data_IF_292573865041
#
_entry.id   IF_292573865041
#
_cell.length_a   1.000
_cell.length_b   1.000
_cell.length_c   1.000
_cell.angle_alpha   90.00
_cell.angle_beta   90.00
_cell.angle_gamma   90.00
#
_symmetry.space_group_name_H-M   'P 1'
#
loop_
_entity.id
_entity.type
_entity.pdbx_description
1 polymer ?
#
# COMPACT_ATOMS: atom_id res chain seq x y z
N UNK A 1 -25.43 -34.65 31.96
CA UNK A 1 -23.86 -34.73 31.16
C UNK A 1 -24.14 -33.30 30.25
N UNK A 2 -22.62 -32.65 30.65
CA UNK A 2 -22.41 -31.02 30.48
C UNK A 2 -22.42 -30.71 29.07
N UNK A 3 -23.40 -30.24 28.21
CA UNK A 3 -23.62 -29.98 26.96
C UNK A 3 -22.09 -28.67 26.91
N UNK A 4 -20.98 -29.44 26.05
CA UNK A 4 -20.15 -28.89 25.50
C UNK A 4 -19.87 -27.66 24.81
N UNK A 5 -21.05 -27.59 23.91
CA UNK A 5 -21.76 -26.70 22.68
C UNK A 5 -22.15 -25.13 23.86
N UNK A 6 -22.65 -25.11 24.97
CA UNK A 6 -23.07 -24.37 25.85
C UNK A 6 -22.20 -24.48 27.19
N UNK A 7 -20.99 -24.90 27.62
CA UNK A 7 -20.18 -24.88 28.96
C UNK A 7 -19.31 -25.06 28.46
N UNK A 8 -18.30 -24.51 28.73
CA UNK A 8 -16.57 -24.49 28.97
C UNK A 8 -15.74 -24.65 30.15
N UNK A 9 -15.48 -25.85 30.71
CA UNK A 9 -14.58 -25.72 32.02
C UNK A 9 -13.10 -26.11 31.76
N UNK A 10 -12.56 -25.24 32.25
CA UNK A 10 -11.08 -24.76 32.16
C UNK A 10 -10.47 -25.55 33.81
N UNK A 11 -9.98 -26.59 33.86
CA UNK A 11 -9.70 -26.89 35.17
C UNK A 11 -7.71 -26.87 35.26
N UNK A 12 -6.85 -25.90 36.28
CA UNK A 12 -5.77 -25.78 36.22
C UNK A 12 -5.31 -25.35 34.79
N UNK A 13 -5.74 -24.55 33.82
CA UNK A 13 -5.38 -24.05 33.03
C UNK A 13 -5.46 -24.96 31.72
N UNK A 14 -6.16 -26.20 31.73
CA UNK A 14 -6.53 -27.00 30.71
C UNK A 14 -7.91 -27.06 30.69
N UNK A 15 -8.07 -27.47 29.27
CA UNK A 15 -9.76 -27.60 29.36
C UNK A 15 -10.29 -29.16 29.53
N UNK A 16 -10.82 -29.15 29.92
CA UNK A 16 -11.16 -30.27 30.59
C UNK A 16 -13.23 -30.25 30.68
N UNK A 17 -14.04 -29.91 29.77
CA UNK A 17 -15.24 -30.40 29.84
C UNK A 17 -15.99 -31.44 28.95
N UNK A 18 -14.90 -31.74 27.85
CA UNK A 18 -15.31 -33.28 27.51
C UNK A 18 -15.51 -34.52 28.79
N UNK A 19 -14.14 -34.56 29.33
CA UNK A 19 -13.90 -35.60 30.48
C UNK A 19 -14.66 -35.06 31.53
N UNK A 20 -16.04 -34.23 31.68
CA UNK A 20 -16.40 -33.72 33.13
C UNK A 20 -17.71 -34.20 32.57
N UNK A 21 -18.37 -34.99 33.65
CA UNK A 21 -20.06 -35.73 34.16
C UNK A 21 -20.89 -34.44 34.22
N UNK A 22 -20.22 -34.31 35.21
CA UNK A 22 -20.82 -33.06 36.20
C UNK A 22 -19.76 -31.96 37.04
N UNK A 23 -20.12 -31.05 37.43
CA UNK A 23 -19.29 -29.52 38.28
C UNK A 23 -20.40 -28.80 38.23
N UNK A 24 -20.47 -28.87 40.31
CA UNK A 24 -21.79 -28.21 40.99
C UNK A 24 -20.77 -27.32 41.89
N UNK A 25 -21.04 -26.22 42.18
CA UNK A 25 -20.31 -25.29 42.98
C UNK A 25 -21.06 -24.75 44.09
N UNK A 26 -20.30 -25.45 44.99
CA UNK A 26 -20.39 -25.49 46.57
C UNK A 26 -19.54 -24.47 47.17
N UNK A 27 -19.82 -23.11 47.93
CA UNK A 27 -19.21 -22.20 48.67
C UNK A 27 -17.83 -22.01 48.17
N UNK A 28 -17.80 -21.65 46.82
CA UNK A 28 -16.54 -21.26 46.52
C UNK A 28 -15.86 -22.41 46.16
N UNK A 29 -16.00 -23.22 46.37
CA UNK A 29 -15.30 -24.93 45.55
C UNK A 29 -16.15 -25.65 44.75
N UNK A 30 -15.53 -25.92 43.53
CA UNK A 30 -16.08 -26.87 42.14
C UNK A 30 -15.73 -28.44 42.72
N UNK A 31 -17.41 -28.93 42.85
CA UNK A 31 -16.62 -30.24 43.16
C UNK A 31 -17.41 -30.79 41.40
N UNK A 32 -16.21 -31.60 40.64
CA UNK A 32 -15.85 -32.11 39.81
C UNK A 32 -16.08 -33.87 39.97
N UNK A 33 -17.21 -34.43 38.86
CA UNK A 33 -17.15 -35.70 38.45
C UNK A 33 -16.78 -35.74 36.95
N UNK A 34 -15.54 -36.75 36.74
CA UNK A 34 -14.72 -37.39 35.74
C UNK A 34 -15.65 -37.87 34.93
N UNK A 35 -15.80 -38.62 33.79
CA UNK A 35 -16.37 -39.68 33.38
C UNK A 35 -15.30 -40.81 33.40
N UNK A 36 -15.71 -41.88 33.95
CA UNK A 36 -14.97 -43.17 33.94
C UNK A 36 -14.06 -42.89 35.36
N UNK A 37 -14.37 -42.54 36.33
CA UNK A 37 -13.71 -42.42 37.54
C UNK A 37 -15.12 -42.12 38.65
N UNK A 38 -14.98 -43.03 39.71
CA UNK A 38 -15.79 -43.25 40.59
C UNK A 38 -15.40 -42.20 41.59
N UNK A 39 -14.58 -41.40 41.61
CA UNK A 39 -14.57 -40.46 42.80
C UNK A 39 -14.90 -39.02 42.11
N UNK A 40 -15.55 -37.50 43.03
CA UNK A 40 -15.28 -37.02 42.93
C UNK A 40 -14.48 -35.57 43.58
N UNK A 41 -13.74 -34.72 42.16
CA UNK A 41 -12.68 -33.91 43.22
C UNK A 41 -13.00 -32.44 43.28
N UNK A 42 -12.34 -31.89 44.46
CA UNK A 42 -12.56 -30.96 44.98
C UNK A 42 -11.90 -29.45 44.22
N UNK A 43 -12.33 -28.72 43.97
CA UNK A 43 -11.13 -27.97 43.31
C UNK A 43 -11.58 -26.45 43.68
N UNK A 44 -10.68 -25.76 44.43
CA UNK A 44 -10.86 -24.14 44.95
C UNK A 44 -11.22 -23.50 43.71
N UNK A 45 -12.48 -22.33 43.45
CA UNK A 45 -12.39 -21.37 42.84
C UNK A 45 -11.08 -21.18 41.76
N UNK A 46 -10.31 -20.57 42.73
CA UNK A 46 -8.86 -20.05 41.56
C UNK A 46 -8.67 -20.87 40.57
N UNK A 47 -8.72 -22.58 40.61
CA UNK A 47 -8.23 -23.62 40.14
C UNK A 47 -9.49 -23.71 38.86
N UNK A 48 -10.51 -23.10 39.14
CA UNK A 48 -11.62 -23.86 37.86
C UNK A 48 -12.14 -22.50 37.52
N UNK A 49 -12.09 -22.10 35.81
CA UNK A 49 -12.30 -21.44 34.96
C UNK A 49 -13.59 -22.29 34.21
N UNK A 50 -14.68 -21.45 34.82
CA UNK A 50 -16.49 -22.37 34.05
C UNK A 50 -16.97 -20.76 33.59
N UNK A 51 -17.02 -21.56 31.99
CA UNK A 51 -17.60 -20.49 30.84
C UNK A 51 -19.15 -20.70 30.29
N UNK A 52 -20.25 -19.85 30.78
CA UNK A 52 -21.82 -20.40 29.75
C UNK A 52 -21.68 -19.00 28.62
N UNK A 53 -22.84 -19.31 28.12
CA UNK A 53 -23.50 -18.55 27.21
C UNK A 53 -22.97 -17.78 26.18
N UNK A 54 -22.47 -18.92 24.96
CA UNK A 54 -21.32 -18.95 24.01
C UNK A 54 -21.34 -18.55 23.14
N UNK A 55 -21.08 -16.80 22.54
CA UNK A 55 -22.18 -16.64 20.59
C UNK A 55 -21.44 -17.80 20.23
N UNK A 56 -22.34 -17.92 18.97
CA UNK A 56 -22.95 -19.05 18.04
C UNK A 56 -22.98 -18.38 16.82
N UNK A 57 -21.81 -17.82 16.44
CA UNK A 57 -22.20 -17.65 15.22
C UNK A 57 -22.46 -18.29 13.87
N UNK A 58 -23.07 -17.71 12.71
CA UNK A 58 -22.57 -19.06 11.55
C UNK A 58 -21.04 -19.29 10.91
N UNK A 59 -20.79 -20.58 11.16
CA UNK A 59 -19.69 -21.05 10.45
C UNK A 59 -19.07 -20.94 8.94
N UNK A 60 -20.58 -21.13 8.50
CA UNK A 60 -20.16 -20.27 6.60
C UNK A 60 -19.42 -18.88 6.91
N UNK A 61 -19.74 -17.98 7.71
CA UNK A 61 -19.06 -16.64 8.36
C UNK A 61 -17.25 -16.57 8.45
N UNK A 62 -16.99 -17.88 8.66
CA UNK A 62 -15.60 -17.82 9.07
C UNK A 62 -14.64 -19.10 8.12
N UNK A 63 -13.42 -18.90 8.26
CA UNK A 63 -12.45 -19.29 7.66
C UNK A 63 -11.39 -19.64 8.68
N UNK A 64 -11.02 -20.91 9.71
CA UNK A 64 -10.69 -21.17 10.62
C UNK A 64 -9.38 -21.97 10.12
N UNK A 65 -8.13 -21.90 10.63
CA UNK A 65 -6.77 -22.47 9.92
C UNK A 65 -6.32 -22.92 11.49
N UNK A 66 -5.69 -24.08 11.82
CA UNK A 66 -4.86 -24.88 12.99
C UNK A 66 -3.96 -25.25 12.08
N UNK A 67 -2.36 -25.00 12.79
CA UNK A 67 -1.27 -25.35 12.49
C UNK A 67 -1.41 -25.63 10.96
N UNK A 68 -1.73 -24.60 10.42
CA UNK A 68 -1.47 -24.42 8.84
C UNK A 68 -2.48 -24.77 7.77
N UNK A 69 -3.66 -25.73 8.53
CA UNK A 69 -4.43 -26.58 7.82
C UNK A 69 -5.34 -26.03 8.01
N UNK A 70 -6.59 -25.59 6.79
CA UNK A 70 -7.76 -24.95 7.14
C UNK A 70 -9.01 -26.21 7.48
N UNK A 71 -9.50 -25.67 8.30
CA UNK A 71 -10.71 -26.77 9.05
C UNK A 71 -11.72 -26.79 8.21
N UNK A 72 -12.28 -27.53 7.55
CA UNK A 72 -13.08 -28.28 7.15
C UNK A 72 -14.51 -28.83 7.19
N UNK A 73 -15.88 -28.39 6.69
CA UNK A 73 -16.75 -29.50 7.24
C UNK A 73 -17.31 -28.97 8.77
N UNK A 74 -17.38 -27.98 9.14
CA UNK A 74 -17.65 -27.15 10.17
C UNK A 74 -19.19 -27.14 10.23
N UNK A 75 -19.93 -27.49 11.39
CA UNK A 75 -21.19 -27.99 11.44
C UNK A 75 -21.79 -26.96 12.73
N UNK A 76 -20.90 -26.54 13.23
CA UNK A 76 -21.36 -25.52 14.14
C UNK A 76 -20.24 -24.74 15.57
N UNK A 77 -20.06 -23.41 15.81
CA UNK A 77 -19.11 -22.78 16.24
C UNK A 77 -19.79 -22.14 17.56
N UNK A 78 -19.37 -22.43 18.90
CA UNK A 78 -19.16 -21.70 19.93
C UNK A 78 -18.23 -21.15 20.39
N UNK A 79 -18.45 -20.00 20.89
CA UNK A 79 -17.21 -18.88 21.09
C UNK A 79 -17.09 -18.70 22.46
N UNK A 80 -16.78 -18.57 23.36
CA UNK A 80 -16.39 -18.56 24.86
C UNK A 80 -15.21 -17.20 24.94
N UNK A 81 -15.87 -15.96 25.31
CA UNK A 81 -15.64 -15.01 26.10
C UNK A 81 -14.94 -14.96 26.86
N UNK A 82 -13.87 -14.51 27.28
CA UNK A 82 -12.88 -13.93 28.62
C UNK A 82 -12.39 -12.54 28.37
N UNK A 83 -12.47 -11.84 29.67
CA UNK A 83 -11.63 -10.52 29.51
C UNK A 83 -10.61 -10.38 29.08
N UNK A 84 -9.72 -11.51 28.75
CA UNK A 84 -8.41 -11.28 27.89
C UNK A 84 -8.05 -12.89 27.04
N UNK A 85 -8.84 -13.58 26.34
CA UNK A 85 -9.05 -14.57 25.83
C UNK A 85 -10.39 -15.38 25.59
N UNK A 86 -10.57 -15.84 23.97
CA UNK A 86 -11.85 -16.39 23.88
C UNK A 86 -11.22 -17.73 23.38
N UNK A 87 -11.72 -18.57 23.24
CA UNK A 87 -12.24 -20.17 23.32
C UNK A 87 -13.20 -20.45 22.29
N UNK A 88 -12.61 -21.42 21.60
CA UNK A 88 -13.81 -21.87 20.28
C UNK A 88 -13.73 -23.04 20.41
N UNK A 89 -15.11 -24.04 20.49
CA UNK A 89 -15.68 -24.92 20.45
C UNK A 89 -16.36 -25.22 19.21
N UNK A 90 -15.42 -25.73 18.77
CA UNK A 90 -16.07 -26.48 17.10
C UNK A 90 -16.60 -28.07 16.47
N UNK A 91 -17.89 -27.85 16.18
CA UNK A 91 -18.08 -28.80 16.04
C UNK A 91 -18.20 -29.29 14.26
N UNK A 92 -17.45 -30.64 14.40
CA UNK A 92 -17.78 -31.13 12.98
C UNK A 92 -18.93 -31.97 12.45
N UNK A 93 -19.15 -31.82 11.27
CA UNK A 93 -20.21 -32.94 10.70
C UNK A 93 -19.73 -33.92 10.76
N UNK A 94 -19.14 -34.88 11.01
CA UNK A 94 -18.79 -36.35 11.56
C UNK A 94 -19.04 -36.50 12.64
N UNK A 95 -19.59 -35.46 13.66
CA UNK A 95 -19.58 -35.58 14.74
C UNK A 95 -18.66 -34.93 15.98
N UNK A 96 -17.64 -35.10 15.52
CA UNK A 96 -15.83 -35.09 16.35
C UNK A 96 -16.03 -33.40 17.03
N UNK A 97 -16.12 -33.16 17.77
CA UNK A 97 -15.53 -32.07 18.76
C UNK A 97 -14.41 -31.43 19.19
N UNK A 98 -13.99 -30.36 19.17
CA UNK A 98 -12.60 -29.99 19.24
C UNK A 98 -12.76 -28.67 19.82
N UNK A 99 -12.20 -28.65 21.05
CA UNK A 99 -11.81 -27.01 21.71
C UNK A 99 -10.72 -26.56 21.70
N UNK A 100 -10.31 -25.13 21.23
CA UNK A 100 -9.20 -24.27 20.87
C UNK A 100 -9.16 -23.23 21.66
N UNK A 101 -7.98 -22.77 21.73
CA UNK A 101 -7.42 -21.32 22.21
C UNK A 101 -7.76 -20.90 21.19
N UNK A 102 -7.87 -19.61 20.89
CA UNK A 102 -8.05 -18.15 20.08
C UNK A 102 -6.76 -18.23 19.38
N UNK A 103 -5.76 -17.88 19.81
CA UNK A 103 -3.74 -17.97 19.71
C UNK A 103 -3.66 -19.27 18.72
N UNK A 104 -4.01 -19.81 19.08
CA UNK A 104 -3.54 -21.45 18.32
C UNK A 104 -4.22 -21.55 17.00
N UNK A 105 -5.39 -20.47 16.68
CA UNK A 105 -5.76 -20.47 15.35
C UNK A 105 -5.26 -19.27 14.68
N UNK A 106 -5.34 -19.35 13.65
CA UNK A 106 -5.71 -18.33 12.09
C UNK A 106 -7.08 -18.44 12.15
N UNK A 107 -7.77 -16.69 12.43
CA UNK A 107 -9.60 -16.85 11.91
C UNK A 107 -9.38 -15.80 10.90
N UNK A 108 -10.27 -16.12 9.57
CA UNK A 108 -10.60 -15.50 8.92
C UNK A 108 -12.19 -14.99 8.52
N UNK A 109 -12.32 -13.72 9.10
CA UNK A 109 -13.92 -13.62 8.71
C UNK A 109 -14.57 -13.07 7.50
N UNK A 110 -15.60 -13.51 7.16
CA UNK A 110 -16.41 -13.31 6.08
C UNK A 110 -17.26 -11.89 6.23
N UNK A 111 -16.95 -10.87 5.03
CA UNK A 111 -17.50 -9.26 4.85
C UNK A 111 -19.19 -9.57 4.99
N UNK A 112 -19.59 -10.92 4.46
CA UNK A 112 -20.82 -11.26 4.08
C UNK A 112 -21.47 -11.76 5.48
N UNK A 113 -20.88 -11.80 6.57
CA UNK A 113 -21.05 -11.98 7.91
C UNK A 113 -22.52 -10.73 8.22
N UNK A 114 -21.52 -9.31 7.60
CA UNK A 114 -21.72 -7.72 7.86
C UNK A 114 -23.67 -7.50 7.23
N UNK A 115 -24.50 -7.03 7.47
CA UNK A 115 -25.79 -6.83 6.69
C UNK A 115 -25.56 -5.71 5.81
N UNK A 116 -24.49 -4.93 5.81
CA UNK A 116 -24.92 -3.68 4.32
C UNK A 116 -23.92 -4.34 3.56
N UNK A 117 -23.07 -5.66 4.19
CA UNK A 117 -22.17 -5.96 2.93
C UNK A 117 -22.91 -7.12 1.69
N UNK A 118 -23.74 -7.47 2.85
CA UNK A 118 -24.43 -9.17 2.40
C UNK A 118 -25.61 -8.32 1.63
N UNK A 119 -26.51 -7.35 2.02
CA UNK A 119 -27.31 -6.89 1.41
C UNK A 119 -26.89 -5.92 -0.26
N UNK A 120 -25.79 -5.00 -0.10
CA UNK A 120 -25.36 -4.89 -1.50
C UNK A 120 -24.61 -6.23 -2.53
N UNK A 121 -24.00 -7.06 -1.58
CA UNK A 121 -23.67 -8.53 -2.46
C UNK A 121 -25.10 -9.13 -3.15
N UNK A 122 -25.92 -9.04 -2.07
CA UNK A 122 -27.29 -9.88 -3.14
C UNK A 122 -27.79 -8.73 -4.15
N UNK A 123 -27.50 -7.59 -4.04
CA UNK A 123 -28.06 -6.51 -5.08
C UNK A 123 -27.52 -6.92 -6.29
N UNK A 124 -26.02 -7.25 -5.82
CA UNK A 124 -25.11 -7.38 -7.30
C UNK A 124 -25.35 -8.85 -7.61
N UNK A 125 -25.81 -9.64 -7.02
CA UNK A 125 -26.31 -10.98 -7.60
C UNK A 125 -27.70 -10.63 -8.51
N UNK A 126 -28.61 -10.17 -8.25
CA UNK A 126 -29.25 -9.98 -8.65
C UNK A 126 -29.27 -8.86 -10.22
N UNK A 127 -28.63 -8.09 -10.38
CA UNK A 127 -27.94 -7.06 -11.02
C UNK A 127 -27.31 -8.49 -12.04
N UNK A 128 -26.47 -9.38 -11.64
CA UNK A 128 -25.77 -10.47 -12.68
C UNK A 128 -26.95 -11.13 -13.04
N UNK A 129 -27.62 -11.58 -12.81
CA UNK A 129 -28.70 -12.11 -12.79
C UNK A 129 -30.05 -11.34 -13.93
N UNK A 130 -29.86 -10.41 -13.97
CA UNK A 130 -30.66 -9.39 -14.86
C UNK A 130 -30.01 -9.27 -16.13
N UNK A 131 -28.46 -9.66 -15.92
CA UNK A 131 -27.39 -9.32 -17.14
C UNK A 131 -27.52 -10.22 -18.19
N UNK A 132 -27.69 -10.08 -19.62
CA UNK A 132 -28.05 -10.90 -20.61
C UNK A 132 -26.91 -12.09 -21.51
N UNK A 133 -25.46 -11.30 -20.60
CA UNK A 133 -24.65 -12.26 -20.96
C UNK A 133 -23.94 -13.87 -20.59
N UNK A 134 -24.30 -14.76 -21.93
CA UNK A 134 -25.10 -16.41 -22.05
C UNK A 134 -24.27 -16.91 -22.57
N UNK A 135 -23.57 -17.80 -22.55
CA UNK A 135 -22.35 -18.79 -22.55
C UNK A 135 -23.35 -19.48 -23.79
N UNK A 136 -22.76 -20.32 -25.05
CA UNK A 136 -23.82 -20.85 -25.87
C UNK A 136 -24.89 -21.65 -25.31
N UNK A 137 -24.29 -22.54 -24.54
CA UNK A 137 -25.21 -23.37 -23.87
C UNK A 137 -26.66 -22.39 -23.22
N UNK A 138 -26.62 -21.25 -23.24
CA UNK A 138 -28.04 -20.38 -22.71
C UNK A 138 -27.43 -19.89 -21.07
N UNK A 139 -26.37 -20.61 -20.52
CA UNK A 139 -25.88 -20.60 -19.18
C UNK A 139 -25.65 -18.75 -18.65
N UNK A 140 -26.13 -18.47 -17.89
CA UNK A 140 -26.08 -16.61 -18.09
C UNK A 140 -24.57 -16.49 -16.86
N UNK A 141 -23.54 -16.55 -17.70
CA UNK A 141 -22.34 -16.41 -17.00
C UNK A 141 -22.09 -15.66 -15.61
N UNK A 142 -22.50 -14.28 -16.01
CA UNK A 142 -22.30 -14.05 -14.27
C UNK A 142 -22.93 -14.39 -13.25
N UNK A 143 -23.91 -14.61 -13.29
CA UNK A 143 -25.02 -14.91 -12.38
C UNK A 143 -24.30 -16.66 -11.59
N UNK A 144 -23.97 -17.27 -12.69
CA UNK A 144 -23.37 -18.69 -12.30
C UNK A 144 -21.70 -18.13 -11.73
N UNK A 145 -21.01 -17.30 -11.60
CA UNK A 145 -20.65 -16.74 -11.17
C UNK A 145 -20.45 -16.55 -9.77
N UNK A 146 -21.30 -15.86 -9.36
CA UNK A 146 -21.66 -14.98 -8.01
C UNK A 146 -22.34 -16.43 -7.47
N UNK A 147 -23.02 -17.32 -7.63
CA UNK A 147 -23.57 -18.38 -7.26
C UNK A 147 -22.63 -18.88 -6.25
N UNK A 148 -21.05 -19.36 -6.80
CA UNK A 148 -20.16 -19.92 -6.13
C UNK A 148 -19.44 -18.92 -4.97
N UNK A 149 -19.86 -17.87 -5.18
CA UNK A 149 -19.02 -16.74 -4.03
C UNK A 149 -19.93 -17.33 -2.76
N UNK A 150 -19.63 -17.75 -1.76
CA UNK A 150 -20.20 -18.24 -0.53
C UNK A 150 -19.39 -17.53 0.76
N UNK A 151 -18.53 -16.83 0.33
CA UNK A 151 -17.08 -16.26 1.53
C UNK A 151 -16.47 -15.35 1.08
N UNK A 152 -16.63 -14.44 1.24
CA UNK A 152 -15.41 -13.53 0.68
C UNK A 152 -14.85 -12.77 2.38
N UNK A 153 -13.55 -13.12 2.51
CA UNK A 153 -12.52 -12.51 3.15
C UNK A 153 -12.87 -11.20 3.13
N UNK A 154 -12.53 -10.66 4.78
CA UNK A 154 -12.99 -9.26 4.86
C UNK A 154 -11.73 -8.68 5.08
N UNK A 155 -10.16 -9.04 4.68
CA UNK A 155 -9.41 -8.60 3.88
C UNK A 155 -9.05 -8.07 2.60
N UNK A 156 -9.82 -8.71 1.89
CA UNK A 156 -10.12 -8.20 0.34
C UNK A 156 -10.81 -7.27 -0.22
N UNK A 157 -9.83 -6.91 -1.48
CA UNK A 157 -10.44 -5.71 -2.26
C UNK A 157 -12.01 -5.47 -2.36
N UNK A 158 -12.85 -6.53 -2.23
CA UNK A 158 -14.14 -6.63 -2.71
C UNK A 158 -14.80 -6.28 -1.59
N UNK A 159 -14.45 -6.46 -0.18
CA UNK A 159 -15.20 -6.54 0.45
C UNK A 159 -14.58 -4.83 0.85
N UNK A 160 -13.83 -3.92 0.76
CA UNK A 160 -13.78 -3.02 0.83
C UNK A 160 -14.67 -2.42 -0.31
N UNK A 161 -14.80 -2.70 -1.25
CA UNK A 161 -16.08 -2.10 -2.46
C UNK A 161 -17.67 -2.67 -1.51
N UNK A 162 -17.50 -3.47 -0.88
CA UNK A 162 -18.78 -3.38 -0.65
C UNK A 162 -18.79 -2.95 1.03
N UNK A 163 -18.07 -2.29 1.54
CA UNK A 163 -18.29 -1.51 2.87
C UNK A 163 -16.60 -0.82 3.29
N UNK A 164 -17.05 0.24 2.30
CA UNK A 164 -15.61 1.05 2.49
C UNK A 164 -15.73 1.87 3.89
N UNK A 165 -16.57 2.04 4.69
CA UNK A 165 -16.44 3.03 6.25
C UNK A 165 -16.25 1.33 7.05
N UNK A 166 -16.55 0.13 7.08
CA UNK A 166 -15.73 -0.73 7.70
C UNK A 166 -14.34 -1.38 7.63
N UNK A 167 -14.57 -1.35 5.80
CA UNK A 167 -13.15 -2.34 5.56
C UNK A 167 -12.21 -1.60 5.07
N UNK A 168 -11.15 -1.41 5.11
CA UNK A 168 -9.53 -1.05 4.31
C UNK A 168 -9.36 -1.61 3.63
N UNK A 169 -8.32 -1.23 1.94
CA UNK A 169 -7.34 -1.63 1.52
C UNK A 169 -6.41 -1.74 2.33
N UNK A 170 -5.77 -2.72 2.29
CA UNK A 170 -4.66 -2.85 2.89
C UNK A 170 -3.42 -2.84 1.87
N UNK A 171 -2.35 -2.07 2.43
CA UNK A 171 -0.62 -1.75 1.92
C UNK A 171 0.19 -2.93 2.30
N UNK A 172 1.15 -3.37 1.63
CA UNK A 172 2.61 -4.08 1.82
C UNK A 172 3.75 -3.14 1.22
N UNK A 173 4.63 -3.38 2.03
CA UNK A 173 6.21 -3.48 1.46
C UNK A 173 6.10 -3.80 0.45
N UNK A 174 6.58 -3.56 -0.69
CA UNK A 174 7.27 -4.50 -1.89
C UNK A 174 8.38 -5.02 -1.69
N UNK A 175 8.60 -6.19 -1.50
CA UNK A 175 10.25 -7.22 -1.40
C UNK A 175 10.87 -6.65 -3.04
N UNK A 176 12.18 -6.98 -3.24
CA UNK A 176 12.98 -6.48 -3.79
C UNK A 176 12.15 -7.31 -5.39
N UNK A 177 12.24 -6.05 -6.36
CA UNK A 177 11.30 -6.36 -7.74
C UNK A 177 12.67 -6.39 -8.61
N UNK A 178 11.99 -6.84 -9.80
CA UNK A 178 13.00 -7.31 -10.90
C UNK A 178 12.29 -6.52 -12.43
N UNK A 179 13.10 -6.16 -13.09
CA UNK A 179 12.85 -5.72 -14.44
C UNK A 179 13.13 -6.25 -15.60
N UNK A 180 13.31 -7.45 -15.83
CA UNK A 180 13.82 -8.45 -16.80
C UNK A 180 13.70 -7.26 -18.33
N UNK A 181 12.14 -6.68 -18.75
CA UNK A 181 12.09 -6.61 -19.61
C UNK A 181 12.03 -4.93 -19.65
N UNK A 182 13.52 -4.30 -19.07
CA UNK A 182 13.36 -2.76 -18.71
C UNK A 182 12.72 -2.10 -18.31
N UNK A 183 12.92 -0.50 -17.96
CA UNK A 183 11.54 0.20 -17.46
C UNK A 183 12.14 1.65 -17.79
N UNK A 184 10.76 2.47 -17.35
CA UNK A 184 11.23 3.82 -16.62
C UNK A 184 11.00 4.16 -15.37
N UNK A 185 11.32 5.28 -15.26
CA UNK A 185 10.82 5.51 -13.58
C UNK A 185 9.36 5.98 -13.54
N UNK A 186 8.43 5.96 -14.50
CA UNK A 186 6.86 6.00 -14.40
C UNK A 186 6.53 4.86 -14.58
N UNK A 187 7.18 3.65 -15.00
CA UNK A 187 6.89 2.20 -15.34
C UNK A 187 7.62 1.15 -13.96
N UNK A 188 8.42 1.41 -13.27
CA UNK A 188 8.81 1.43 -12.18
C UNK A 188 7.80 1.66 -10.94
N UNK A 189 7.66 2.88 -10.68
CA UNK A 189 6.38 3.38 -10.05
C UNK A 189 5.08 2.26 -10.05
N UNK A 190 4.47 2.20 -11.42
CA UNK A 190 3.39 1.24 -11.44
C UNK A 190 3.90 -0.07 -11.14
N UNK A 191 4.70 -0.76 -11.57
CA UNK A 191 5.19 -2.17 -11.13
C UNK A 191 5.47 -2.11 -9.16
N UNK A 192 5.65 -1.37 -8.69
CA UNK A 192 5.78 -0.99 -7.22
C UNK A 192 4.48 -1.04 -6.75
N UNK A 193 3.89 -0.19 -7.07
CA UNK A 193 2.18 -0.14 -6.88
C UNK A 193 1.61 -1.11 -6.98
N UNK A 194 1.27 -1.93 -8.24
CA UNK A 194 0.70 -3.02 -8.09
C UNK A 194 1.72 -4.28 -7.19
N UNK A 195 2.71 -4.21 -6.53
CA UNK A 195 2.99 -5.38 -5.54
C UNK A 195 2.39 -4.86 -3.96
N UNK A 196 2.15 -2.97 -3.58
CA UNK A 196 2.29 -2.93 -2.59
C UNK A 196 0.71 -2.31 -2.38
N UNK A 197 -0.23 -2.48 -3.42
CA UNK A 197 -1.87 -1.97 -3.08
C UNK A 197 -1.92 -3.40 -3.52
N UNK A 198 -3.54 -3.62 -3.22
CA UNK A 198 -4.72 -5.00 -3.86
C UNK A 198 -5.02 -4.44 -4.97
N UNK A 199 -5.21 -3.14 -5.06
CA UNK A 199 -5.78 -2.31 -6.58
C UNK A 199 -5.12 -1.51 -6.85
N UNK A 200 -3.97 -1.17 -8.14
CA UNK A 200 -3.57 -0.41 -8.66
C UNK A 200 -3.96 0.04 -10.20
N UNK A 201 -4.31 0.97 -10.39
CA UNK A 201 -4.83 1.79 -11.70
C UNK A 201 -3.40 2.45 -12.52
N UNK A 202 -3.15 1.64 -13.68
CA UNK A 202 -2.49 2.32 -14.80
C UNK A 202 -2.59 2.79 -15.79
N UNK A 203 -2.57 3.72 -15.90
CA UNK A 203 -3.38 4.88 -16.72
C UNK A 203 -2.12 5.43 -17.87
N UNK A 204 -2.11 5.16 -19.30
CA UNK A 204 -1.27 6.28 -19.89
C UNK A 204 -1.73 6.28 -21.59
N UNK A 205 -1.24 6.84 -22.16
CA UNK A 205 -1.76 6.95 -23.68
C UNK A 205 -0.62 5.57 -24.63
N UNK A 206 -1.17 5.56 -25.92
CA UNK A 206 -0.38 4.23 -26.48
C UNK A 206 0.54 4.70 -26.61
N UNK A 207 2.05 4.24 -26.67
CA UNK A 207 3.24 3.98 -26.68
C UNK A 207 3.88 4.63 -25.72
N UNK A 208 3.37 4.59 -24.14
CA UNK A 208 3.70 4.71 -23.23
C UNK A 208 4.26 3.78 -22.45
N UNK A 209 4.16 2.41 -22.64
CA UNK A 209 4.65 1.20 -22.48
C UNK A 209 4.09 0.50 -21.64
N UNK A 210 2.77 0.45 -21.28
CA UNK A 210 1.88 -0.63 -20.47
C UNK A 210 2.50 -1.88 -20.47
N UNK A 211 2.38 -2.84 -22.10
CA UNK A 211 2.46 -3.78 -22.09
C UNK A 211 3.77 -3.96 -21.59
N UNK A 212 4.62 -3.28 -21.77
CA UNK A 212 6.45 -3.68 -21.06
C UNK A 212 6.00 -3.98 -19.37
N UNK A 213 5.10 -2.76 -18.61
CA UNK A 213 4.66 -2.77 -17.71
C UNK A 213 3.98 -4.28 -16.73
N UNK A 214 3.26 -4.30 -17.94
CA UNK A 214 2.61 -5.80 -17.22
C UNK A 214 3.68 -6.86 -17.58
N UNK A 215 4.55 -7.31 -18.06
CA UNK A 215 5.55 -7.92 -18.61
C UNK A 215 6.27 -7.84 -17.69
N UNK A 216 6.66 -6.76 -16.68
CA UNK A 216 7.50 -6.84 -15.34
C UNK A 216 6.73 -7.78 -14.54
N UNK A 217 5.32 -6.75 -14.29
CA UNK A 217 4.58 -7.38 -13.39
C UNK A 217 4.38 -9.00 -13.42
N UNK A 218 4.15 -9.46 -14.38
CA UNK A 218 3.80 -10.92 -14.72
C UNK A 218 5.32 -11.73 -14.28
N UNK A 219 6.40 -11.15 -14.50
CA UNK A 219 7.88 -11.66 -14.14
C UNK A 219 7.70 -11.46 -12.50
N UNK A 220 7.71 -10.52 -12.38
CA UNK A 220 7.66 -9.80 -10.43
C UNK A 220 6.80 -11.57 -9.85
N UNK A 221 5.82 -11.61 -10.36
CA UNK A 221 4.74 -12.59 -9.53
C UNK A 221 5.00 -13.84 -9.82
N UNK A 222 5.31 -14.25 -11.23
CA UNK A 222 6.33 -15.52 -11.68
C UNK A 222 7.30 -16.09 -10.33
N UNK A 223 8.41 -15.09 -10.37
CA UNK A 223 9.50 -15.33 -9.26
C UNK A 223 9.01 -15.53 -7.70
N UNK A 224 7.69 -15.12 -7.81
CA UNK A 224 7.63 -15.45 -6.46
C UNK A 224 6.88 -16.88 -6.16
N UNK A 225 6.40 -17.62 -7.49
CA UNK A 225 6.16 -18.51 -7.54
C UNK A 225 4.23 -18.73 -7.27
N UNK A 226 3.65 -17.21 -7.98
CA UNK A 226 2.30 -17.07 -7.73
C UNK A 226 2.01 -17.21 -9.45
N UNK A 227 0.46 -17.70 -9.60
CA UNK A 227 0.11 -17.60 -10.99
C UNK A 227 -0.38 -16.18 -11.15
N UNK A 228 -0.59 -15.68 -12.38
CA UNK A 228 -1.25 -14.42 -12.82
C UNK A 228 -2.49 -15.25 -14.12
N UNK A 229 -3.28 -14.02 -13.57
CA UNK A 229 -4.51 -13.96 -15.06
C UNK A 229 -4.64 -12.74 -15.45
N UNK A 230 -4.28 -12.38 -17.00
CA UNK A 230 -4.27 -11.25 -17.99
C UNK A 230 -5.89 -11.48 -18.42
N UNK A 231 -6.41 -10.64 -18.41
CA UNK A 231 -8.06 -10.36 -18.92
C UNK A 231 -8.19 -9.14 -20.20
N UNK A 232 -8.73 -9.45 -20.88
CA UNK A 232 -9.09 -8.15 -21.83
C UNK A 232 -10.41 -8.73 -22.38
N UNK A 233 -11.57 -7.68 -22.80
CA UNK A 233 -12.26 -7.58 -23.32
C UNK A 233 -11.68 -7.17 -25.24
N UNK A 234 -10.71 -7.57 -25.56
CA UNK A 234 -9.73 -7.99 -26.47
C UNK A 234 -9.03 -8.52 -26.90
N UNK A 235 -9.39 -9.66 -27.51
CA UNK A 235 -8.72 -10.68 -27.65
C UNK A 235 -6.96 -10.54 -28.60
N UNK A 236 -6.97 -8.97 -29.44
CA UNK A 236 -5.55 -9.10 -29.37
C UNK A 236 -5.02 -8.35 -28.40
N UNK A 237 -5.09 -7.89 -27.68
CA UNK A 237 -4.27 -7.43 -26.42
C UNK A 237 -3.38 -8.28 -25.63
N UNK A 238 -4.72 -9.42 -25.44
CA UNK A 238 -4.01 -10.82 -25.22
C UNK A 238 -3.07 -11.31 -25.66
N UNK A 239 -3.31 -11.20 -26.71
CA UNK A 239 -2.34 -11.72 -27.88
C UNK A 239 -0.84 -11.30 -28.59
N UNK A 240 -1.23 -9.85 -27.81
CA UNK A 240 0.22 -8.70 -27.80
C UNK A 240 1.26 -9.52 -26.50
N UNK A 241 0.70 -9.74 -25.31
CA UNK A 241 1.21 -9.93 -24.21
C UNK A 241 1.87 -11.32 -24.78
N UNK A 242 1.19 -12.61 -25.09
CA UNK A 242 1.23 -13.84 -25.70
C UNK A 242 2.86 -13.42 -26.49
N UNK A 243 2.64 -13.01 -27.69
CA UNK A 243 3.47 -12.46 -28.89
C UNK A 243 4.99 -12.02 -27.92
N UNK A 244 4.79 -10.95 -27.26
CA UNK A 244 6.23 -10.63 -26.14
C UNK A 244 6.89 -11.67 -25.63
N UNK A 245 6.09 -12.34 -25.08
CA UNK A 245 6.64 -13.36 -23.96
C UNK A 245 6.96 -14.31 -24.81
N UNK A 246 6.69 -14.57 -25.92
CA UNK A 246 7.38 -15.67 -27.56
C UNK A 246 8.92 -15.60 -27.52
N UNK A 247 9.11 -13.79 -28.01
CA UNK A 247 9.73 -13.24 -28.03
C UNK A 247 11.44 -13.47 -27.19
N UNK A 248 10.89 -13.17 -25.86
CA UNK A 248 11.69 -14.35 -25.07
C UNK A 248 11.49 -15.52 -24.48
N UNK A 249 11.32 -16.17 -25.36
CA UNK A 249 11.22 -17.76 -25.19
C UNK A 249 10.54 -18.12 -23.89
N UNK A 250 9.52 -17.25 -23.50
CA UNK A 250 8.77 -17.79 -22.35
C UNK A 250 7.48 -18.04 -22.99
N UNK A 251 6.99 -18.21 -24.18
CA UNK A 251 5.63 -18.28 -24.47
C UNK A 251 4.68 -19.86 -23.92
N UNK A 252 5.78 -20.87 -23.61
CA UNK A 252 5.46 -21.90 -23.28
C UNK A 252 5.07 -21.88 -21.83
N UNK A 253 5.21 -20.87 -21.16
CA UNK A 253 4.53 -20.35 -19.92
C UNK A 253 2.93 -20.14 -19.83
N UNK A 254 2.28 -19.84 -20.89
CA UNK A 254 0.78 -18.92 -21.20
C UNK A 254 -0.20 -19.92 -21.59
N UNK A 255 -1.14 -20.09 -21.05
CA UNK A 255 -2.59 -21.12 -21.15
C UNK A 255 -3.01 -19.64 -21.71
N UNK A 256 -3.68 -19.90 -23.21
CA UNK A 256 -4.80 -19.17 -24.02
C UNK A 256 -6.23 -19.59 -23.37
N UNK A 257 -6.98 -19.12 -22.42
CA UNK A 257 -7.73 -19.52 -21.92
C UNK A 257 -9.28 -19.10 -22.10
N UNK A 258 -8.87 -18.20 -23.04
CA UNK A 258 -10.28 -17.14 -23.20
C UNK A 258 -11.91 -17.74 -24.08
N UNK A 259 -11.49 -18.80 -24.98
CA UNK A 259 -12.51 -19.79 -25.55
C UNK A 259 -12.54 -21.07 -25.49
N UNK A 260 -13.68 -21.78 -25.89
CA UNK A 260 -13.93 -23.40 -25.57
C UNK A 260 -12.86 -23.78 -26.78
N UNK A 261 -12.90 -23.41 -27.92
CA UNK A 261 -12.05 -23.86 -28.75
C UNK A 261 -10.05 -23.62 -28.39
N UNK A 262 -9.74 -22.69 -27.62
CA UNK A 262 -8.70 -22.08 -27.36
C UNK A 262 -8.28 -22.96 -26.32
N UNK A 263 -9.51 -23.27 -25.54
CA UNK A 263 -9.21 -24.44 -24.04
C UNK A 263 -8.80 -25.79 -24.94
N UNK A 264 -9.33 -26.33 -25.49
CA UNK A 264 -9.45 -27.71 -26.34
C UNK A 264 -7.95 -27.63 -26.97
N UNK A 265 -7.76 -26.54 -27.80
CA UNK A 265 -6.93 -26.76 -28.55
C UNK A 265 -5.26 -26.67 -27.59
N UNK A 266 -5.68 -25.91 -26.31
CA UNK A 266 -4.49 -26.22 -24.99
C UNK A 266 -4.43 -27.14 -24.43
N UNK A 267 -5.17 -28.21 -24.18
CA UNK A 267 -5.32 -29.15 -23.99
C UNK A 267 -4.45 -30.28 -24.96
N UNK A 268 -5.30 -30.16 -25.97
CA UNK A 268 -4.54 -30.88 -27.16
C UNK A 268 -2.75 -30.60 -27.01
N UNK A 269 -2.49 -29.46 -27.07
CA UNK A 269 -1.22 -28.71 -26.72
C UNK A 269 -0.32 -29.82 -25.84
N UNK A 270 -0.87 -29.70 -24.64
CA UNK A 270 -0.54 -30.81 -23.33
C UNK A 270 -0.34 -31.79 -23.64
N UNK A 271 -0.99 -32.73 -24.01
CA UNK A 271 -0.54 -34.11 -24.93
C UNK A 271 0.83 -34.50 -25.74
N UNK A 272 0.46 -33.46 -27.04
CA UNK A 272 1.93 -33.52 -27.46
C UNK A 272 2.86 -32.83 -26.93
N UNK A 273 4.07 -33.31 -27.06
CA UNK A 273 5.28 -33.28 -26.68
C UNK A 273 5.47 -31.68 -26.47
N UNK A 274 5.59 -31.20 -25.25
CA UNK A 274 5.82 -29.63 -24.85
C UNK A 274 7.14 -29.53 -25.59
N UNK A 275 7.26 -28.26 -26.47
CA UNK A 275 8.40 -27.51 -26.83
C UNK A 275 8.71 -26.45 -25.98
N UNK A 276 9.96 -27.04 -24.85
CA UNK A 276 10.41 -26.17 -24.31
C UNK A 276 11.74 -25.59 -24.93
N UNK A 277 11.97 -24.11 -24.84
CA UNK A 277 13.24 -23.31 -25.10
C UNK A 277 14.65 -24.95 -25.31
N UNK A 278 15.27 -25.01 -27.23
CA UNK A 278 16.20 -25.69 -26.82
C UNK A 278 17.16 -25.58 -25.87
N UNK A 279 17.68 -24.54 -24.65
CA UNK A 279 18.18 -24.33 -23.53
C UNK A 279 17.59 -24.62 -22.40
N UNK A 280 16.31 -25.44 -22.26
CA UNK A 280 15.47 -25.41 -20.97
C UNK A 280 16.37 -26.22 -20.04
N UNK A 281 16.69 -27.61 -20.40
CA UNK A 281 17.67 -27.83 -19.43
C UNK A 281 18.38 -27.30 -18.60
N UNK A 282 19.39 -26.48 -19.43
CA UNK A 282 20.60 -25.57 -18.87
C UNK A 282 19.96 -24.75 -17.82
N UNK A 283 18.36 -24.39 -17.66
CA UNK A 283 18.02 -23.38 -16.77
C UNK A 283 18.02 -24.31 -15.56
N UNK A 284 18.07 -25.29 -15.30
CA UNK A 284 18.47 -26.28 -14.01
C UNK A 284 19.34 -26.26 -13.67
N UNK A 285 20.44 -25.30 -13.80
CA UNK A 285 21.95 -25.12 -13.41
C UNK A 285 22.00 -24.56 -11.82
N UNK A 286 22.21 -25.73 -10.83
CA UNK A 286 21.58 -25.55 -9.86
C UNK A 286 23.03 -25.20 -8.79
N UNK A 287 24.10 -24.40 -9.50
CA UNK A 287 25.14 -23.82 -8.81
C UNK A 287 24.72 -22.57 -8.58
N UNK A 288 23.88 -21.89 -9.00
CA UNK A 288 23.40 -20.19 -8.83
C UNK A 288 23.15 -20.54 -7.58
N UNK A 289 24.22 -19.51 -6.59
CA UNK A 289 23.96 -18.85 -5.13
C UNK A 289 22.99 -18.20 -4.91
N UNK A 290 21.96 -18.57 -5.01
CA UNK A 290 20.09 -17.71 -5.41
C UNK A 290 20.55 -16.53 -4.04
N UNK A 291 20.52 -16.97 -3.26
CA UNK A 291 21.00 -15.76 -1.72
C UNK A 291 21.53 -14.27 -2.72
N UNK A 292 22.92 -14.66 -2.89
CA UNK A 292 23.95 -13.83 -3.87
C UNK A 292 23.57 -13.26 -4.97
N UNK A 293 22.76 -14.07 -5.92
CA UNK A 293 22.31 -13.20 -7.03
C UNK A 293 21.01 -12.23 -6.70
N UNK A 294 20.10 -12.61 -6.01
CA UNK A 294 19.34 -11.66 -5.50
C UNK A 294 19.95 -10.48 -4.59
N UNK A 295 20.99 -10.53 -4.32
CA UNK A 295 21.44 -9.39 -3.01
C UNK A 295 21.94 -8.51 -4.22
N UNK A 296 22.57 -9.21 -5.06
CA UNK A 296 23.35 -8.49 -6.56
C UNK A 296 21.71 -7.71 -7.29
N UNK A 297 20.82 -8.74 -8.06
CA UNK A 297 19.32 -7.42 -8.01
C UNK A 297 18.89 -6.46 -7.10
N UNK A 298 18.76 -6.75 -5.44
CA UNK A 298 18.69 -5.90 -4.72
C UNK A 298 19.86 -5.02 -5.16
N UNK A 299 20.65 -4.70 -4.85
CA UNK A 299 21.76 -3.94 -5.18
C UNK A 299 21.65 -2.91 -6.58
N UNK A 300 21.40 -3.89 -7.80
CA UNK A 300 21.60 -2.90 -8.72
C UNK A 300 20.04 -2.21 -9.14
N UNK A 301 18.86 -2.60 -8.71
CA UNK A 301 17.35 -2.05 -8.50
C UNK A 301 17.26 -0.63 -7.98
N UNK A 302 18.02 -0.48 -6.74
CA UNK A 302 18.43 0.40 -5.55
C UNK A 302 19.44 1.79 -6.13
N UNK A 303 20.37 1.21 -7.07
CA UNK A 303 21.10 2.27 -8.18
C UNK A 303 20.00 2.83 -8.94
N UNK A 304 18.81 1.86 -9.86
CA UNK A 304 18.47 2.32 -10.87
C UNK A 304 17.52 3.17 -9.80
N UNK A 305 17.13 3.49 -9.41
CA UNK A 305 16.08 3.82 -8.31
C UNK A 305 16.83 5.63 -8.12
N UNK A 306 17.90 5.14 -7.10
CA UNK A 306 18.87 6.56 -7.34
C UNK A 306 18.83 7.49 -8.72
N UNK A 307 19.62 6.84 -9.81
CA UNK A 307 19.55 7.55 -11.13
C UNK A 307 18.14 7.98 -11.61
N UNK A 308 16.83 7.13 -11.54
CA UNK A 308 15.75 7.44 -12.20
C UNK A 308 15.04 9.14 -10.99
N UNK A 309 15.71 8.69 -9.60
CA UNK A 309 15.18 10.28 -8.85
C UNK A 309 16.15 11.37 -9.15
N UNK A 310 17.75 10.96 -9.45
CA UNK A 310 18.39 12.06 -10.55
C UNK A 310 17.99 12.34 -11.20
N UNK A 311 17.27 11.74 -12.28
CA UNK A 311 17.00 12.53 -13.70
C UNK A 311 15.65 12.75 -13.05
N UNK A 312 14.92 13.12 -12.43
CA UNK A 312 13.16 13.12 -11.94
C UNK A 312 13.44 14.91 -11.80
N UNK A 313 14.76 14.83 -10.76
CA UNK A 313 15.01 16.16 -10.06
C UNK A 313 15.93 16.71 -11.02
N UNK A 314 16.99 16.63 -11.90
CA UNK A 314 17.48 17.42 -13.12
C UNK A 314 16.08 17.94 -13.87
N UNK A 315 15.43 17.21 -14.71
CA UNK A 315 14.23 17.28 -14.76
C UNK A 315 13.12 18.78 -14.37
N UNK A 316 12.91 18.87 -13.34
CA UNK A 316 12.51 19.33 -12.15
C UNK A 316 13.23 21.09 -12.24
N UNK A 317 14.47 20.39 -12.11
CA UNK A 317 15.57 22.07 -11.78
C UNK A 317 15.66 22.69 -13.10
N UNK A 318 15.55 22.04 -14.60
CA UNK A 318 15.60 22.21 -15.79
C UNK A 318 14.37 23.12 -15.59
N UNK A 319 13.17 22.68 -15.30
CA UNK A 319 11.83 23.18 -15.13
C UNK A 319 11.57 24.65 -14.57
N UNK A 320 11.98 24.44 -13.10
CA UNK A 320 12.08 26.12 -12.32
C UNK A 320 13.00 26.73 -12.90
N UNK A 321 14.38 26.59 -13.39
CA UNK A 321 15.33 27.15 -13.90
C UNK A 321 14.80 28.33 -15.32
N UNK A 322 13.80 27.51 -16.23
CA UNK A 322 13.11 28.53 -17.15
C UNK A 322 12.06 29.44 -16.52
N UNK A 323 11.30 28.42 -16.05
CA UNK A 323 10.08 29.26 -15.05
C UNK A 323 10.66 31.06 -14.12
N UNK A 324 11.80 30.45 -13.56
CA UNK A 324 12.82 31.71 -13.25
C UNK A 324 12.96 32.76 -13.99
N UNK A 325 13.58 32.20 -15.32
CA UNK A 325 13.89 33.28 -16.55
C UNK A 325 12.46 34.15 -16.74
N UNK A 326 12.24 33.31 -16.76
CA UNK A 326 10.53 34.19 -17.38
C UNK A 326 9.75 34.96 -16.08
N UNK A 327 9.85 34.90 -14.98
CA UNK A 327 9.62 35.68 -14.47
C UNK A 327 10.27 37.11 -14.09
N UNK A 328 11.75 36.45 -14.02
CA UNK A 328 12.88 37.45 -13.95
C UNK A 328 12.91 38.41 -15.23
N UNK A 329 12.63 38.00 -16.53
CA UNK A 329 12.16 38.78 -17.66
C UNK A 329 11.02 40.10 -17.59
N UNK A 330 9.55 39.55 -16.80
CA UNK A 330 8.92 40.15 -16.38
C UNK A 330 9.32 41.25 -15.76
N UNK A 331 9.81 41.42 -14.93
CA UNK A 331 10.18 41.73 -13.66
C UNK A 331 11.00 43.32 -14.10
N UNK A 332 11.95 42.62 -15.09
CA UNK A 332 12.79 43.45 -15.53
C UNK A 332 12.31 44.76 -16.70
N UNK A 333 11.25 43.99 -17.35
CA UNK A 333 10.51 44.84 -18.34
C UNK A 333 9.66 45.94 -17.53
N UNK A 334 8.78 45.07 -16.27
CA UNK A 334 7.99 46.54 -15.93
C UNK A 334 9.05 47.05 -14.88
N UNK A 335 9.76 46.75 -13.73
CA UNK A 335 10.42 47.65 -13.13
C UNK A 335 12.20 48.18 -13.62
N UNK A 336 12.37 47.84 -14.39
CA UNK A 336 13.59 48.16 -15.49
C UNK A 336 14.73 47.81 -14.53
N UNK A 337 16.24 47.79 -15.02
CA UNK A 337 17.16 47.76 -14.19
C UNK A 337 17.97 48.88 -13.63
N UNK A 338 17.40 48.58 -12.10
CA UNK A 338 18.05 49.02 -11.19
C UNK A 338 19.53 48.63 -10.68
N UNK A 339 20.10 50.24 -10.81
CA UNK A 339 21.87 50.03 -9.92
C UNK A 339 21.69 48.67 -8.47
N UNK A 340 22.15 47.43 -8.84
CA UNK A 340 21.56 46.96 -7.71
C UNK A 340 22.95 47.02 -6.22
N UNK A 341 22.82 46.84 -5.01
CA UNK A 341 23.88 46.83 -4.31
C UNK A 341 24.63 46.04 -3.20
N UNK A 342 22.83 45.13 -2.80
CA UNK A 342 23.01 44.08 -2.32
C UNK A 342 24.03 42.90 -2.31
N UNK A 343 24.90 42.08 -1.48
CA UNK A 343 25.32 40.98 -2.04
C UNK A 343 24.48 39.69 -0.95
N UNK A 344 24.84 38.81 -1.34
CA UNK A 344 24.64 37.39 -0.47
C UNK A 344 25.77 36.92 0.33
N UNK A 345 25.69 36.66 1.81
CA UNK A 345 27.03 36.38 2.49
C UNK A 345 27.08 34.63 2.08
N UNK A 346 28.46 34.11 2.09
CA UNK A 346 28.35 32.64 1.98
C UNK A 346 27.40 31.53 2.79
N UNK A 347 26.88 32.08 3.55
CA UNK A 347 26.21 30.46 4.18
C UNK A 347 24.49 31.15 4.08
N UNK A 348 24.37 31.89 3.55
CA UNK A 348 22.39 31.85 2.99
C UNK A 348 22.28 31.64 2.05
N UNK A 349 21.25 31.21 2.13
CA UNK A 349 20.41 30.33 1.20
C UNK A 349 18.94 31.15 0.57
N UNK A 350 18.74 30.98 -0.94
CA UNK A 350 17.58 31.48 -1.68
C UNK A 350 16.58 31.73 -0.58
N UNK A 351 16.15 30.57 0.02
CA UNK A 351 15.17 30.42 0.99
C UNK A 351 15.29 31.42 2.25
N UNK A 352 16.50 31.77 2.35
CA UNK A 352 16.74 32.64 3.50
C UNK A 352 16.56 34.29 3.31
N UNK A 353 16.74 34.57 1.60
CA UNK A 353 16.45 35.87 1.24
C UNK A 353 14.95 36.22 0.84
N UNK A 354 13.74 34.65 0.19
CA UNK A 354 12.51 35.14 -0.04
C UNK A 354 12.18 35.38 1.38
N UNK A 355 12.47 34.60 2.93
CA UNK A 355 11.89 35.22 3.77
C UNK A 355 11.86 36.47 4.29
N UNK A 356 13.21 37.41 3.68
CA UNK A 356 13.48 38.52 4.04
C UNK A 356 12.23 39.79 3.19
N UNK A 357 12.56 39.11 2.02
CA UNK A 357 11.49 39.82 1.21
C UNK A 357 10.14 39.54 1.31
N UNK A 358 9.66 38.56 1.76
CA UNK A 358 8.05 38.43 2.35
C UNK A 358 7.87 39.21 3.72
N UNK A 359 8.53 39.55 4.88
CA UNK A 359 9.05 40.22 5.87
C UNK A 359 8.43 41.87 5.66
N UNK A 360 9.78 42.33 4.90
CA UNK A 360 9.75 43.37 3.43
C UNK A 360 7.71 43.63 3.27
N UNK A 361 7.66 42.65 2.87
CA UNK A 361 6.01 43.04 2.22
C UNK A 361 5.53 43.20 3.54
N UNK A 362 5.47 42.47 4.26
CA UNK A 362 4.03 42.55 5.72
C UNK A 362 4.67 43.60 5.99
N UNK A 363 6.06 44.38 5.95
CA UNK A 363 6.05 45.55 6.84
C UNK A 363 5.31 47.05 5.96
N UNK A 364 5.64 47.35 4.62
CA UNK A 364 4.96 48.07 3.26
C UNK A 364 3.46 47.84 3.91
N UNK A 365 2.99 46.82 3.71
CA UNK A 365 1.62 46.32 3.60
C UNK A 365 0.86 47.41 5.18
N UNK A 366 1.65 47.11 6.22
CA UNK A 366 1.05 47.56 7.34
C UNK A 366 1.62 48.93 7.68
N UNK A 367 2.36 49.60 7.17
CA UNK A 367 3.33 51.37 7.41
C UNK A 367 1.86 51.64 6.56
N UNK A 368 0.90 51.03 5.17
CA UNK A 368 -0.42 51.65 4.31
C UNK A 368 -1.30 51.24 5.05
N UNK A 369 -1.57 50.88 5.96
CA UNK A 369 -3.03 50.45 6.67
C UNK A 369 -3.20 50.67 8.09
N UNK A 370 -2.44 51.51 8.66
CA UNK A 370 -2.90 51.72 9.69
C UNK A 370 -1.75 53.11 10.25
N UNK A 371 -2.51 54.10 11.23
CA UNK A 371 -1.68 54.90 12.10
C UNK A 371 -1.79 54.44 13.52
N UNK A 372 -0.51 52.94 13.76
CA UNK A 372 -0.78 52.47 14.94
C UNK A 372 0.16 53.56 15.62
N UNK A 373 -0.56 53.50 17.18
CA UNK A 373 -0.01 54.01 18.46
C UNK A 373 0.04 53.40 19.51
N UNK A 374 0.57 53.77 20.60
CA UNK A 374 0.97 52.69 21.87
C UNK A 374 2.05 51.51 21.53
N UNK A 375 1.78 50.78 22.10
CA UNK A 375 2.25 48.74 21.87
C UNK A 375 2.54 48.88 20.95
N UNK A 376 1.79 48.67 19.91
CA UNK A 376 1.60 48.08 18.78
C UNK A 376 2.46 48.42 17.86
N UNK A 377 2.89 49.96 17.72
CA UNK A 377 4.10 50.93 17.43
C UNK A 377 5.34 50.47 17.66
N UNK A 378 5.65 50.06 19.40
CA UNK A 378 6.78 49.56 20.15
C UNK A 378 6.96 48.22 19.56
N UNK A 379 6.05 47.76 19.29
CA UNK A 379 6.12 45.97 19.28
C UNK A 379 6.46 45.70 17.33
N UNK A 380 6.38 46.67 16.57
CA UNK A 380 6.84 46.98 15.07
C UNK A 380 8.24 47.43 15.33
N UNK A 381 8.59 48.90 15.85
CA UNK A 381 10.13 48.78 15.89
C UNK A 381 10.95 47.60 16.51
N UNK A 382 10.26 46.93 17.47
CA UNK A 382 11.45 45.88 17.76
C UNK A 382 11.32 44.80 16.61
N UNK A 383 10.13 44.31 15.78
CA UNK A 383 10.32 43.29 15.12
C UNK A 383 11.25 43.90 13.95
N UNK A 384 11.33 45.59 13.55
CA UNK A 384 11.75 46.26 12.60
C UNK A 384 13.91 46.24 12.82
N UNK A 385 13.84 45.94 13.91
CA UNK A 385 15.18 45.72 14.44
C UNK A 385 15.80 44.63 14.31
N UNK A 386 15.07 43.98 14.50
CA UNK A 386 15.21 41.99 14.61
C UNK A 386 15.63 41.58 13.56
N UNK A 387 14.56 42.53 12.27
CA UNK A 387 14.49 42.33 10.48
C UNK A 387 15.86 42.89 10.23
N UNK A 388 16.48 43.78 10.70
CA UNK A 388 17.61 44.51 10.45
C UNK A 388 18.76 44.17 10.74
N UNK A 389 18.88 43.54 12.05
CA UNK A 389 19.88 42.24 12.18
C UNK A 389 20.13 41.09 11.90
N UNK A 390 19.04 40.56 11.44
CA UNK A 390 18.50 39.01 10.36
C UNK A 390 19.36 39.37 9.05
N UNK A 391 18.91 40.18 8.45
CA UNK A 391 19.12 40.74 6.57
C UNK A 391 20.81 41.41 7.06
N UNK A 392 21.25 41.94 8.27
CA UNK A 392 22.26 41.50 8.34
C UNK A 392 23.84 40.46 8.55
N UNK A 393 23.06 39.47 8.58
CA UNK A 393 23.45 38.53 8.95
C UNK A 393 23.42 37.51 7.58
N UNK A 394 22.01 38.27 6.56
CA UNK A 394 21.86 36.75 5.67
C UNK A 394 22.58 37.69 4.32
N UNK A 395 22.78 38.95 4.66
CA UNK A 395 23.39 39.71 3.68
C UNK A 395 24.49 41.27 3.69
N UNK A 396 25.14 41.22 2.74
CA UNK A 396 26.56 42.55 3.14
C UNK A 396 25.31 43.70 2.79
N UNK A 397 25.25 44.29 3.85
CA UNK A 397 24.42 46.15 3.22
C UNK A 397 25.50 46.87 3.50
N UNK A 398 25.23 47.41 2.06
CA UNK A 398 26.07 48.37 1.34
C UNK A 398 26.32 49.38 2.76
N UNK A 399 25.57 50.25 3.18
CA UNK A 399 25.76 51.47 3.89
C UNK A 399 24.84 51.58 5.10
N UNK A 400 25.15 52.38 6.35
CA UNK A 400 24.17 52.63 7.34
C UNK A 400 22.88 53.63 6.66
N UNK A 401 23.04 54.31 5.38
CA UNK A 401 21.17 54.69 4.95
C UNK A 401 20.44 53.59 4.13
N UNK A 402 20.73 52.46 4.10
CA UNK A 402 20.00 51.55 3.06
C UNK A 402 18.06 51.40 3.70
N UNK A 403 18.32 51.42 5.17
CA UNK A 403 17.15 51.32 5.76
C UNK A 403 16.85 52.17 6.20
N UNK A 404 16.86 53.81 5.66
CA UNK A 404 16.56 54.87 5.20
C UNK A 404 15.83 54.97 4.01
N UNK A 405 15.82 54.22 2.82
CA UNK A 405 15.60 54.45 1.77
C UNK A 405 13.86 53.78 2.10
N UNK A 406 13.21 54.02 0.72
CA UNK A 406 11.88 53.74 0.51
C UNK A 406 11.62 52.19 0.65
N UNK A 407 10.77 51.95 1.10
CA UNK A 407 10.41 50.31 1.33
C UNK A 407 10.25 49.74 0.22
N UNK A 408 9.75 50.28 -0.78
CA UNK A 408 9.58 49.53 -2.36
C UNK A 408 10.85 49.55 -2.78
N UNK A 409 12.16 50.17 -2.56
CA UNK A 409 13.17 50.05 -2.97
C UNK A 409 14.36 48.84 -2.45
N UNK A 410 13.78 49.05 -0.85
CA UNK A 410 14.45 47.56 0.15
C UNK A 410 13.94 46.14 -0.80
N UNK A 411 12.53 46.30 -0.88
CA UNK A 411 12.16 45.14 -1.26
C UNK A 411 12.44 44.69 -2.34
N UNK A 412 12.87 45.84 -3.36
CA UNK A 412 13.06 45.48 -4.83
C UNK A 412 14.79 44.98 -4.80
N UNK A 413 14.90 45.00 -4.26
CA UNK A 413 16.80 44.62 -3.39
C UNK A 413 16.77 43.12 -2.62
N UNK A 414 15.70 43.02 -2.52
CA UNK A 414 15.86 41.50 -1.90
C UNK A 414 15.39 40.55 -2.60
N UNK A 415 14.37 41.32 -3.31
CA UNK A 415 13.89 40.07 -4.61
C UNK A 415 15.15 40.23 -5.89
N UNK A 416 15.53 41.05 -5.94
CA UNK A 416 16.64 40.65 -6.81
C UNK A 416 17.97 39.80 -6.62
N UNK A 417 18.03 39.94 -5.12
CA UNK A 417 18.78 39.10 -4.92
C UNK A 417 18.43 37.91 -4.56
N UNK A 418 17.56 37.68 -4.57
CA UNK A 418 16.49 36.22 -4.52
C UNK A 418 16.84 35.37 -6.15
N UNK A 419 16.33 35.89 -6.42
CA UNK A 419 16.59 35.56 -7.90
C UNK A 419 17.95 35.41 -8.49
N UNK A 420 18.70 36.11 -8.21
CA UNK A 420 20.00 35.68 -8.79
C UNK A 420 20.45 34.68 -7.57
N UNK A 421 20.58 34.63 -6.35
CA UNK A 421 20.55 33.36 -5.49
C UNK A 421 20.46 31.94 -6.10
N UNK A 422 18.76 32.15 -6.25
CA UNK A 422 18.30 30.99 -6.61
C UNK A 422 18.58 30.40 -7.98
N UNK A 423 18.77 31.10 -9.48
CA UNK A 423 19.20 30.53 -10.26
C UNK A 423 20.49 29.73 -10.01
N UNK A 424 21.15 30.60 -9.57
CA UNK A 424 22.62 29.97 -9.11
C UNK A 424 23.17 28.96 -8.68
N UNK A 425 21.84 29.00 -7.67
CA UNK A 425 21.49 27.37 -6.45
C UNK A 425 21.14 26.53 -7.67
N UNK A 426 20.10 27.18 -8.41
CA UNK A 426 19.38 25.47 -9.90
C UNK A 426 20.42 25.64 -10.87
N UNK A 427 21.29 26.57 -10.93
CA UNK A 427 22.96 25.96 -11.95
C UNK A 427 23.66 25.45 -11.26
N UNK A 428 23.74 25.36 -10.26
CA UNK A 428 24.89 24.48 -9.06
C UNK A 428 24.18 22.75 -9.24
N UNK A 429 23.34 22.82 -8.88
CA UNK A 429 22.29 21.73 -8.75
C UNK A 429 22.36 21.00 -10.34
N UNK A 430 21.85 21.53 -10.95
CA UNK A 430 22.14 20.77 -12.88
C UNK A 430 23.21 20.39 -13.20
N UNK A 431 24.20 21.17 -12.92
CA UNK A 431 25.91 20.80 -12.99
C UNK A 431 26.30 19.55 -11.95
N UNK A 432 25.92 19.31 -10.99
CA UNK A 432 26.08 18.07 -9.94
C UNK A 432 25.35 17.21 -10.48
N UNK A 433 23.96 17.57 -11.23
CA UNK A 433 23.18 16.40 -11.17
C UNK A 433 23.77 16.16 -12.19
N UNK A 434 24.12 16.46 -13.48
CA UNK A 434 24.35 16.24 -14.76
C UNK A 434 25.62 15.51 -14.74
N UNK A 435 26.83 15.65 -13.83
CA UNK A 435 27.88 15.14 -13.54
C UNK A 435 27.72 13.65 -13.04
N UNK A 436 26.99 13.58 -12.05
CA UNK A 436 26.75 12.44 -11.19
C UNK A 436 26.20 11.33 -12.18
N UNK A 437 25.10 11.94 -13.09
CA UNK A 437 24.36 10.90 -14.19
C UNK A 437 25.24 10.69 -15.12
N UNK A 438 26.14 11.35 -15.61
CA UNK A 438 27.07 10.58 -16.85
C UNK A 438 28.56 10.07 -16.38
N UNK A 439 28.27 9.58 -15.00
CA UNK A 439 29.88 8.82 -14.38
C UNK A 439 28.77 7.39 -13.94
N UNK A 440 27.82 7.31 -14.42
CA UNK A 440 27.41 5.64 -14.62
C UNK A 440 26.14 5.65 -15.40
#
# INVERSE_FOLDING_TARGET
MIDTSENLIIIKGQIKTPEIESCQNHNGNYKVVFRNVPSAYTYKEENVLWLTDPDKPDPNNYQIISKGRTLSNIKALSIFKTGSHNYWHIRFLNGKEYDYREKDLEIIESCLGESRSKSIFEYLKKVADANELKADDGTKLLAKQYEKIHFIANNRAIAVYLNPQKYKMQTRTASTLIFPFGCNASQQKAVQAAFENQISVVQGPPGTGKTQTILNIIANILVRGKTVQVVSNNNSAIVNVLEKLSKYDMGFIVALLGSTANKEKFIETQEEEKQYPEHFESWHDTDVDQPQFLNQIHHQTEELKSIFYKQERLAMARQEIQALKIEWQHYLQEFGTKEFTLQQRKNSSSADLLNLWNECQQFAEKEQSSSLRGIAAFIQRLKWLFFKFRSKAICKIPDKGFYKREMSLIIADFQILFYQTKYAELEVEIDTLEKELANK
#
